data_IF_477528092914
#
_entry.id   IF_477528092914
#
_cell.length_a   1.000
_cell.length_b   1.000
_cell.length_c   1.000
_cell.angle_alpha   90.00
_cell.angle_beta   90.00
_cell.angle_gamma   90.00
#
_symmetry.space_group_name_H-M   'P 1'
#
loop_
_entity.id
_entity.type
_entity.pdbx_description
1 polymer ?
#
# COMPACT_ATOMS: atom_id res chain seq x y z
N UNK A 1 11.35 -0.74 16.26
CA UNK A 1 12.04 -1.30 14.82
C UNK A 1 11.01 -2.46 14.42
N UNK A 2 10.47 -1.70 12.77
CA UNK A 2 9.97 -2.58 12.01
C UNK A 2 10.21 -3.58 11.77
N UNK A 3 9.88 -4.72 12.03
CA UNK A 3 9.65 -6.45 11.54
C UNK A 3 10.15 -6.55 10.51
N UNK A 4 10.72 -7.20 9.26
CA UNK A 4 10.44 -7.20 7.86
C UNK A 4 9.84 -8.63 7.96
N UNK A 5 8.84 -8.49 7.11
CA UNK A 5 7.66 -9.61 6.82
C UNK A 5 8.76 -10.99 6.25
N UNK A 6 8.25 -12.20 6.56
CA UNK A 6 8.99 -12.85 6.50
C UNK A 6 8.23 -13.31 4.40
N UNK A 7 9.22 -13.31 3.49
CA UNK A 7 8.92 -14.02 2.20
C UNK A 7 8.15 -14.77 1.94
N UNK A 8 7.58 -15.84 3.04
CA UNK A 8 7.16 -16.81 3.56
C UNK A 8 4.92 -16.10 3.55
N UNK A 9 5.37 -15.27 4.25
CA UNK A 9 3.93 -14.13 4.67
C UNK A 9 3.14 -13.68 3.51
N UNK A 10 4.14 -13.47 2.66
CA UNK A 10 3.76 -12.76 0.95
C UNK A 10 2.98 -13.25 0.34
N UNK A 11 3.44 -15.03 0.09
CA UNK A 11 3.02 -15.95 -0.93
C UNK A 11 1.39 -15.98 -0.17
N UNK A 12 1.29 -16.15 0.84
CA UNK A 12 -0.28 -16.58 1.37
C UNK A 12 -1.54 -15.76 0.98
N UNK A 13 -0.79 -14.38 1.04
CA UNK A 13 -1.97 -13.53 0.13
C UNK A 13 -2.10 -13.56 -1.34
N UNK A 14 -1.65 -14.35 -1.72
CA UNK A 14 -1.98 -14.44 -3.38
C UNK A 14 -2.63 -15.31 -3.83
N UNK A 15 -3.49 -16.15 -3.06
CA UNK A 15 -4.32 -17.32 -3.25
C UNK A 15 -6.07 -17.11 -3.31
N UNK A 16 -6.62 -15.75 -3.04
CA UNK A 16 -8.08 -15.51 -2.51
C UNK A 16 -8.54 -14.20 -3.10
N UNK A 17 -8.12 -13.40 -4.23
CA UNK A 17 -8.70 -12.40 -4.28
C UNK A 17 -8.08 -11.56 -5.49
N UNK A 18 -8.72 -10.10 -6.12
CA UNK A 18 -8.48 -8.93 -6.56
C UNK A 18 -7.36 -8.17 -5.40
N UNK A 19 -5.95 -8.59 -5.18
CA UNK A 19 -4.88 -8.03 -4.76
C UNK A 19 -5.25 -6.37 -4.85
N UNK A 20 -6.15 -5.58 -4.48
CA UNK A 20 -6.36 -4.51 -4.33
C UNK A 20 -4.73 -3.90 -3.51
N UNK A 21 -4.49 -2.57 -4.13
CA UNK A 21 -2.78 -2.33 -3.87
C UNK A 21 -3.17 -1.83 -2.32
N UNK A 22 -2.25 -1.94 -1.23
CA UNK A 22 -2.39 -1.29 -0.18
C UNK A 22 -1.39 -0.65 0.76
N UNK A 23 -1.28 0.47 0.63
CA UNK A 23 -0.35 1.69 1.76
C UNK A 23 -0.96 1.45 3.67
N UNK A 24 0.48 1.67 4.09
CA UNK A 24 0.07 1.59 5.44
C UNK A 24 0.97 3.50 5.85
N UNK A 25 0.13 4.39 5.93
CA UNK A 25 0.81 5.66 6.04
C UNK A 25 0.35 6.18 7.33
N UNK A 26 1.53 6.56 8.08
CA UNK A 26 1.59 7.19 9.60
C UNK A 26 1.02 6.37 10.64
N UNK A 27 1.11 4.68 9.72
CA UNK A 27 -0.07 3.59 11.49
C UNK A 27 -1.20 3.56 10.51
N UNK A 28 -1.86 4.62 9.47
CA UNK A 28 -3.11 4.21 9.18
C UNK A 28 -3.10 3.55 7.69
N UNK A 29 -4.42 2.31 7.50
CA UNK A 29 -4.30 1.54 6.40
C UNK A 29 -5.03 2.13 5.18
N UNK A 30 -4.44 2.62 4.68
CA UNK A 30 -4.82 3.26 2.72
C UNK A 30 -4.95 2.17 1.61
N UNK A 31 -6.00 1.82 1.02
CA UNK A 31 -6.34 1.23 -0.28
C UNK A 31 -5.77 2.48 -1.29
N UNK A 32 -5.16 2.05 -2.17
CA UNK A 32 -4.80 3.18 -3.30
C UNK A 32 -6.17 2.87 -4.42
N UNK A 33 -6.78 3.99 -4.83
CA UNK A 33 -7.50 3.95 -5.98
C UNK A 33 -7.08 3.21 -7.02
N UNK A 34 -7.96 3.03 -8.03
CA UNK A 34 -7.63 2.60 -9.27
C UNK A 34 -7.11 4.04 -9.80
N UNK A 35 -6.13 3.34 -11.12
CA UNK A 35 -5.92 4.76 -11.94
C UNK A 35 -4.50 5.60 -11.19
N UNK A 36 -4.14 5.68 -10.38
CA UNK A 36 -3.40 6.24 -9.14
C UNK A 36 -1.85 5.61 -9.71
N UNK A 37 -1.25 4.71 -10.81
CA UNK A 37 -0.15 3.74 -10.95
C UNK A 37 0.45 4.87 -11.81
N UNK A 38 0.48 5.50 -12.18
CA UNK A 38 1.23 6.88 -12.89
C UNK A 38 1.66 7.97 -11.36
N UNK A 39 1.20 8.00 -10.95
CA UNK A 39 1.83 8.83 -9.66
C UNK A 39 3.05 7.83 -9.05
N UNK A 40 3.79 9.01 -8.56
CA UNK A 40 5.20 8.09 -7.53
C UNK A 40 4.79 8.46 -6.05
N UNK A 41 5.38 7.53 -5.29
CA UNK A 41 4.99 7.87 -3.92
C UNK A 41 5.01 8.94 -3.18
N UNK A 42 5.88 9.78 -3.59
CA UNK A 42 5.80 11.06 -3.52
C UNK A 42 5.01 12.12 -3.44
N UNK A 43 4.50 12.10 -4.51
CA UNK A 43 3.27 12.79 -5.11
C UNK A 43 1.97 12.15 -4.66
N UNK A 44 1.60 11.24 -4.24
CA UNK A 44 0.79 10.63 -3.56
C UNK A 44 0.89 10.76 -1.95
N UNK A 45 1.64 10.86 -1.34
CA UNK A 45 1.80 11.31 0.20
C UNK A 45 1.58 12.88 -0.06
N UNK A 46 1.88 13.90 -0.94
CA UNK A 46 1.69 14.72 -0.87
C UNK A 46 0.31 15.36 -1.57
N UNK A 47 0.13 14.54 -2.14
CA UNK A 47 -1.15 14.82 -1.81
C UNK A 47 -2.34 14.37 -0.52
N UNK A 48 -2.44 13.58 -0.36
CA UNK A 48 -3.10 13.40 0.51
C UNK A 48 -3.07 14.11 1.98
N UNK A 49 -2.05 14.95 2.28
CA UNK A 49 -1.24 16.38 3.07
C UNK A 49 -2.44 17.22 3.03
N UNK A 50 -2.91 17.58 1.95
CA UNK A 50 -3.58 18.67 1.69
C UNK A 50 -5.16 18.67 1.66
N UNK A 51 -5.52 17.65 2.47
CA UNK A 51 -6.95 17.72 2.87
C UNK A 51 -6.79 17.80 4.43
#
# INVERSE_FOLDING_TARGET
>A
MGSLMTESEIDRVEESGVKEPILYVNGVRRVLPDGLAHFTLLEYLRGIGRD
#
